data_IF_603421958099
#
_entry.id   IF_603421958099
#
_cell.length_a   1.000
_cell.length_b   1.000
_cell.length_c   1.000
_cell.angle_alpha   90.00
_cell.angle_beta   90.00
_cell.angle_gamma   90.00
#
_symmetry.space_group_name_H-M   'P 1'
#
loop_
_entity.id
_entity.type
_entity.pdbx_description
1 polymer ?
#
# COMPACT_ATOMS: atom_id res chain seq x y z
N UNK A 1 13.38 -6.93 1.37
CA UNK A 1 14.78 -6.50 1.46
C UNK A 1 15.08 -6.29 2.79
N UNK A 2 14.26 -5.98 3.71
CA UNK A 2 14.30 -5.18 5.80
C UNK A 2 14.93 -6.21 6.47
N UNK A 3 14.42 -7.62 6.11
CA UNK A 3 15.27 -8.90 6.89
C UNK A 3 16.52 -9.55 6.12
N UNK A 4 16.63 -9.39 5.42
CA UNK A 4 17.94 -9.71 4.26
C UNK A 4 18.82 -8.31 4.97
N UNK A 5 18.51 -7.52 4.65
CA UNK A 5 19.74 -6.39 5.05
C UNK A 5 19.52 -6.54 6.48
N UNK A 6 18.89 -6.88 7.59
CA UNK A 6 19.01 -6.86 8.96
C UNK A 6 19.76 -8.29 9.29
N UNK A 7 20.15 -9.48 8.29
CA UNK A 7 20.42 -10.58 8.45
C UNK A 7 21.99 -10.51 7.91
N UNK A 8 22.19 -9.60 7.01
CA UNK A 8 23.28 -9.02 6.42
C UNK A 8 23.77 -9.79 5.21
N UNK A 9 22.87 -10.24 4.94
CA UNK A 9 22.31 -11.51 3.87
C UNK A 9 22.46 -10.84 2.14
N UNK A 10 22.18 -9.51 2.52
CA UNK A 10 22.01 -8.57 0.92
C UNK A 10 23.26 -8.43 0.12
N UNK A 11 23.31 -9.07 -1.19
CA UNK A 11 24.13 -9.43 -2.26
C UNK A 11 23.98 -7.93 -2.91
N UNK A 12 24.83 -7.59 -3.47
CA UNK A 12 24.48 -6.49 -4.46
C UNK A 12 23.55 -6.98 -6.29
N UNK A 13 23.66 -8.19 -6.13
CA UNK A 13 23.04 -8.60 -7.38
C UNK A 13 20.72 -9.03 -6.56
N UNK A 14 21.07 -9.13 -5.36
CA UNK A 14 20.21 -9.59 -4.44
C UNK A 14 19.28 -8.15 -4.39
N UNK A 15 20.12 -7.24 -4.04
CA UNK A 15 19.42 -5.91 -3.80
C UNK A 15 19.14 -5.43 -5.15
N UNK A 16 19.30 -5.28 -6.53
CA UNK A 16 19.19 -4.53 -7.14
C UNK A 16 18.04 -5.09 -8.00
N UNK A 17 17.74 -7.06 -8.03
CA UNK A 17 16.76 -7.43 -8.56
C UNK A 17 15.65 -7.32 -7.63
N UNK A 18 15.66 -7.03 -6.48
CA UNK A 18 14.97 -6.95 -5.47
C UNK A 18 14.06 -5.20 -5.36
N UNK A 19 15.07 -4.26 -5.40
CA UNK A 19 14.83 -3.31 -5.78
C UNK A 19 13.45 -2.44 -7.17
N UNK A 20 14.18 -3.60 -8.04
CA UNK A 20 13.52 -3.00 -9.67
C UNK A 20 12.21 -3.99 -9.41
N UNK A 21 12.17 -4.74 -8.52
CA UNK A 21 10.70 -5.41 -8.42
C UNK A 21 9.95 -4.59 -7.77
N UNK A 22 9.99 -4.22 -6.44
CA UNK A 22 9.27 -2.45 -5.68
C UNK A 22 8.73 -1.55 -6.26
N UNK A 23 9.88 -1.16 -7.46
CA UNK A 23 9.54 -0.38 -8.35
C UNK A 23 8.76 -0.38 -9.10
N UNK A 24 8.46 -1.84 -10.08
CA UNK A 24 7.16 -2.05 -10.63
C UNK A 24 6.31 -2.30 -10.35
N UNK A 25 6.44 -3.38 -8.96
CA UNK A 25 4.71 -3.04 -8.57
C UNK A 25 4.53 -2.07 -7.94
N UNK A 26 5.44 -0.72 -7.14
CA UNK A 26 4.80 0.40 -6.70
C UNK A 26 3.93 1.17 -7.94
N UNK A 27 4.71 1.16 -9.17
CA UNK A 27 3.76 1.52 -10.51
C UNK A 27 2.83 1.08 -10.54
N UNK A 28 3.03 -0.47 -10.43
CA UNK A 28 1.12 -1.15 -10.62
C UNK A 28 0.68 -0.62 -10.02
N UNK A 29 0.84 -0.80 -8.54
CA UNK A 29 -0.43 -0.70 -7.38
C UNK A 29 -1.15 0.75 -7.39
N UNK A 30 -0.39 2.03 -7.76
CA UNK A 30 -1.03 2.53 -8.12
C UNK A 30 -1.74 3.02 -9.39
N UNK A 31 -1.85 2.12 -10.50
CA UNK A 31 -2.79 1.85 -11.36
C UNK A 31 -4.67 1.21 -10.40
N UNK A 32 -4.67 0.61 -9.42
CA UNK A 32 -5.45 0.17 -8.67
C UNK A 32 -5.98 1.72 -7.42
N UNK A 33 -5.68 2.77 -7.70
CA UNK A 33 -5.91 4.02 -6.71
C UNK A 33 -6.84 4.36 -7.22
N UNK A 34 -8.00 4.81 -6.65
CA UNK A 34 -8.63 5.70 -6.69
C UNK A 34 -8.98 6.88 -6.57
N UNK A 35 -9.82 7.82 -7.30
CA UNK A 35 -9.48 9.45 -7.43
C UNK A 35 -9.26 10.36 -5.67
N UNK A 36 -9.93 9.42 -4.42
CA UNK A 36 -9.45 9.60 -3.30
C UNK A 36 -8.55 9.26 -2.59
N UNK A 37 -7.78 8.79 -3.31
CA UNK A 37 -6.73 7.62 -2.33
C UNK A 37 -6.68 6.37 -1.74
N UNK A 38 -7.96 5.70 -2.12
CA UNK A 38 -8.29 4.31 -1.74
C UNK A 38 -7.91 3.68 -2.81
N UNK A 39 -7.78 1.97 -2.18
CA UNK A 39 -7.40 1.15 -2.86
C UNK A 39 -8.40 -0.06 -3.00
N UNK A 40 -8.72 -0.41 -4.10
CA UNK A 40 -9.64 -1.84 -4.02
C UNK A 40 -8.84 -2.76 -5.28
N UNK A 41 -9.57 -3.99 -5.32
CA UNK A 41 -9.22 -4.82 -6.30
C UNK A 41 -9.39 -4.66 -7.71
N UNK A 42 -10.38 -4.12 -8.31
CA UNK A 42 -10.35 -3.47 -9.26
C UNK A 42 -10.01 -2.12 -9.80
N UNK A 43 -9.58 -1.77 -8.23
CA UNK A 43 -9.33 0.19 -9.06
C UNK A 43 -10.67 0.74 -9.26
N UNK A 44 -10.72 1.86 -10.07
CA UNK A 44 -11.66 3.18 -10.57
C UNK A 44 -12.78 1.67 -10.80
N UNK A 45 -12.34 0.59 -11.33
CA UNK A 45 -13.97 -0.15 -11.90
C UNK A 45 -14.78 -0.78 -11.00
N UNK A 46 -14.43 -0.56 -9.71
CA UNK A 46 -15.69 -1.07 -8.44
C UNK A 46 -15.97 0.57 -7.80
N UNK A 47 -16.64 -0.08 -7.29
CA UNK A 47 -17.58 1.59 -6.65
C UNK A 47 -17.14 2.22 -5.76
N UNK A 48 -16.02 1.45 -4.87
CA UNK A 48 -15.76 2.23 -3.71
C UNK A 48 -14.29 0.96 -3.32
N UNK A 49 -13.56 2.25 -2.63
CA UNK A 49 -12.25 1.76 -1.89
C UNK A 49 -12.56 0.20 -1.12
N UNK A 50 -11.79 0.02 -0.60
CA UNK A 50 -11.75 -1.43 1.05
C UNK A 50 -10.56 -0.38 1.81
N UNK A 51 -11.34 -0.53 3.09
CA UNK A 51 -10.77 0.00 4.21
C UNK A 51 -9.18 -0.71 4.73
N UNK A 52 -9.31 -1.93 4.46
CA UNK A 52 -8.82 -3.04 4.88
C UNK A 52 -7.11 -2.84 3.59
N UNK A 53 -7.55 -3.27 2.36
CA UNK A 53 -6.59 -3.01 1.46
C UNK A 53 -5.83 -1.99 1.16
N UNK A 54 -6.72 -0.26 1.68
CA UNK A 54 -6.19 0.68 1.37
C UNK A 54 -5.16 1.14 2.85
N UNK A 55 -5.41 0.34 3.59
CA UNK A 55 -4.60 0.75 5.28
C UNK A 55 -3.35 -0.40 4.80
N UNK A 56 -3.07 -1.62 3.98
CA UNK A 56 -2.37 -2.35 3.47
C UNK A 56 -1.27 -1.56 2.90
N UNK A 57 -1.94 -1.09 2.02
CA UNK A 57 -1.32 -0.48 1.15
C UNK A 57 -0.63 0.05 1.50
N UNK A 58 -1.01 1.20 2.11
CA UNK A 58 -0.46 2.51 2.58
C UNK A 58 0.59 2.08 3.76
N UNK A 59 0.69 0.65 4.77
CA UNK A 59 2.00 0.52 5.49
C UNK A 59 2.89 -0.13 4.70
N UNK A 60 2.67 -0.54 3.50
CA UNK A 60 3.56 -1.20 2.69
C UNK A 60 4.51 -0.31 2.41
N UNK A 61 3.77 0.60 1.55
CA UNK A 61 4.62 1.92 0.91
C UNK A 61 5.61 2.24 1.56
N UNK A 62 4.85 3.10 2.99
CA UNK A 62 5.50 3.43 4.13
C UNK A 62 6.83 2.75 4.59
N UNK A 63 6.38 1.17 4.86
CA UNK A 63 7.83 0.67 4.78
C UNK A 63 8.84 0.43 3.20
N UNK A 64 8.36 0.45 2.41
CA UNK A 64 9.37 0.21 1.34
C UNK A 64 10.51 2.00 0.77
N UNK A 65 9.68 2.85 1.49
CA UNK A 65 10.48 4.26 1.28
C UNK A 65 12.41 4.14 1.49
N UNK A 66 12.32 3.30 2.43
CA UNK A 66 14.03 3.02 2.77
C UNK A 66 14.83 2.32 1.61
N UNK A 67 13.94 2.00 0.55
CA UNK A 67 14.61 0.77 -0.32
C UNK A 67 14.32 1.56 -2.02
N UNK A 68 13.16 2.22 -1.94
CA UNK A 68 12.72 2.89 -3.03
C UNK A 68 12.17 4.48 -3.22
N UNK A 69 12.19 4.82 -4.24
CA UNK A 69 11.40 6.53 -4.03
C UNK A 69 9.93 6.23 -4.00
N UNK A 70 9.09 6.18 -2.78
CA UNK A 70 7.84 6.61 -2.91
C UNK A 70 7.24 7.97 -3.19
N UNK A 71 6.57 8.17 -3.47
CA UNK A 71 5.72 9.40 -3.79
C UNK A 71 4.63 10.03 -2.45
N UNK A 72 5.31 11.17 -1.31
CA UNK A 72 4.53 11.46 -0.29
C UNK A 72 3.33 11.77 -0.26
N UNK A 73 2.97 12.42 -1.48
CA UNK A 73 1.28 12.63 -1.96
C UNK A 73 0.42 11.53 -2.03
N UNK A 74 1.09 10.10 -2.60
CA UNK A 74 0.42 8.98 -2.29
C UNK A 74 -0.16 8.50 -1.22
N UNK A 75 0.79 8.84 -0.19
CA UNK A 75 0.71 8.46 1.36
C UNK A 75 -0.25 9.56 2.16
N UNK A 76 0.29 10.97 1.82
CA UNK A 76 -0.62 11.50 2.04
C UNK A 76 -2.49 11.34 2.03
N UNK A 77 -2.27 11.19 0.78
CA UNK A 77 -4.03 11.20 0.21
C UNK A 77 -4.64 9.71 0.88
N UNK A 78 -3.84 8.60 0.90
CA UNK A 78 -4.39 7.28 1.40
C UNK A 78 -4.61 7.69 2.67
N UNK A 79 -3.54 8.13 3.12
CA UNK A 79 -4.04 8.24 4.88
C UNK A 79 -4.86 8.81 5.22
N UNK A 80 -5.36 10.25 4.59
CA UNK A 80 -6.11 11.02 4.51
C UNK A 80 -7.60 10.44 4.75
N UNK A 81 -7.52 10.05 3.49
CA UNK A 81 -8.93 8.81 3.08
C UNK A 81 -9.43 7.88 4.06
N UNK A 82 -8.09 7.20 4.83
CA UNK A 82 -8.34 6.37 6.07
C UNK A 82 -8.83 7.07 7.34
N UNK A 83 -8.56 8.18 7.71
CA UNK A 83 -8.75 9.43 8.36
C UNK A 83 -10.35 9.80 8.61
N UNK A 84 -10.73 9.83 7.21
CA UNK A 84 -12.07 10.26 7.15
C UNK A 84 -13.03 9.53 7.26
N UNK A 85 -12.75 8.25 7.26
CA UNK A 85 -13.43 7.27 7.84
C UNK A 85 -13.47 6.56 9.64
N UNK A 86 -12.31 7.67 10.11
CA UNK A 86 -12.30 7.24 12.07
C UNK A 86 -13.83 7.68 12.27
N UNK A 87 -14.36 7.15 13.00
CA UNK A 87 -15.50 7.65 14.38
C UNK A 87 -15.27 8.09 15.14
N UNK A 88 -15.99 8.69 15.50
CA UNK A 88 -15.53 9.53 16.98
C UNK A 88 -15.49 8.95 17.94
N UNK A 89 -15.72 7.53 18.61
CA UNK A 89 -15.15 6.68 19.18
C UNK A 89 -13.70 6.56 19.25
N UNK A 90 -13.01 6.57 17.94
CA UNK A 90 -11.91 6.29 17.40
C UNK A 90 -11.15 4.92 17.13
N UNK A 91 -12.84 4.30 16.32
CA UNK A 91 -12.54 2.99 15.39
C UNK A 91 -12.56 3.56 14.02
N UNK A 92 -12.37 2.77 13.10
CA UNK A 92 -12.40 3.16 12.11
C UNK A 92 -13.43 2.45 10.90
N UNK A 93 -14.41 2.94 10.12
CA UNK A 93 -15.33 1.95 9.63
C UNK A 93 -14.63 1.22 8.25
N UNK A 94 -15.25 -0.34 8.10
CA UNK A 94 -14.62 -0.66 7.44
C UNK A 94 -15.79 -0.88 6.29
N UNK A 95 -15.11 -0.56 5.14
CA UNK A 95 -15.79 -0.08 3.64
C UNK A 95 -15.35 -1.01 2.75
N UNK A 96 -15.81 -1.37 1.87
CA UNK A 96 -15.15 -2.18 0.68
C UNK A 96 -15.28 -3.72 0.82
N UNK A 97 -15.32 -4.26 0.07
CA UNK A 97 -14.94 -5.87 -0.11
C UNK A 97 -13.21 -6.49 -0.13
N UNK A 98 -12.68 -7.28 0.03
CA UNK A 98 -11.64 -8.02 0.01
C UNK A 98 -12.04 -9.38 -0.80
N UNK A 99 -11.96 -9.54 -1.67
CA UNK A 99 -11.87 -10.49 -2.33
C UNK A 99 -11.23 -11.98 -2.36
N UNK A 100 -10.29 -12.47 -1.91
CA UNK A 100 -9.27 -13.05 -1.07
C UNK A 100 -9.15 -13.01 0.21
N UNK A 101 -9.82 -13.74 1.24
CA UNK A 101 -9.98 -13.68 2.64
C UNK A 101 -8.79 -13.40 2.75
N UNK A 102 -7.58 -15.11 2.40
CA UNK A 102 -6.44 -15.17 3.12
C UNK A 102 -5.33 -14.13 2.93
N UNK A 103 -5.55 -13.27 2.36
CA UNK A 103 -4.40 -11.66 2.79
C UNK A 103 -4.54 -10.91 3.54
N UNK A 104 -6.23 -11.26 4.65
CA UNK A 104 -6.78 -10.25 5.63
C UNK A 104 -5.65 -10.87 7.28
#
# INVERSE_FOLDING_TARGET
>A
MKYLTSAGLNTPDITQRATTNMEAGYKRELQYQHDGGSYSAFGKSDSSGSTWLTAFVLKSFAQARPFITVNENNLIVSKDWLVSLQKVYGCFELVGTVIHKDMK
#
